data_IF_938312762653
#
_entry.id   IF_938312762653
#
_cell.length_a   1.000
_cell.length_b   1.000
_cell.length_c   1.000
_cell.angle_alpha   90.00
_cell.angle_beta   90.00
_cell.angle_gamma   90.00
#
_symmetry.space_group_name_H-M   'P 1'
#
loop_
_entity.id
_entity.type
_entity.pdbx_description
1 polymer ?
#
# COMPACT_ATOMS: atom_id res chain seq x y z
N UNK A 1 -6.51 -26.97 -3.65
CA UNK A 1 -6.53 -25.38 -3.68
C UNK A 1 -5.93 -24.84 -2.47
N UNK A 2 -4.97 -23.69 -2.98
CA UNK A 2 -3.77 -23.33 -1.97
C UNK A 2 -4.53 -22.83 -1.30
N UNK A 3 -4.65 -23.07 0.35
CA UNK A 3 -5.41 -21.91 1.26
C UNK A 3 -4.10 -21.13 2.25
N UNK A 4 -4.44 -19.74 1.84
CA UNK A 4 -3.81 -18.66 2.90
C UNK A 4 -4.65 -17.92 3.68
N UNK A 5 -3.84 -18.02 4.86
CA UNK A 5 -4.62 -17.22 6.25
C UNK A 5 -4.78 -15.55 5.83
N UNK A 6 -3.56 -15.33 4.94
CA UNK A 6 -3.69 -13.83 5.18
C UNK A 6 -3.46 -13.05 3.92
N UNK A 7 -4.54 -12.52 3.32
CA UNK A 7 -4.57 -11.81 2.44
C UNK A 7 -4.28 -10.37 2.35
N UNK A 8 -2.80 -9.92 1.77
CA UNK A 8 -1.74 -8.57 1.64
C UNK A 8 -2.09 -7.78 0.16
N UNK A 9 -2.93 -6.70 0.52
CA UNK A 9 -3.70 -5.88 -0.44
C UNK A 9 -1.94 -4.85 -0.76
N UNK A 10 -1.56 -4.65 -1.96
CA UNK A 10 -0.69 -4.12 -2.87
C UNK A 10 -1.28 -2.60 -3.75
N UNK A 11 -1.31 -1.68 -3.50
CA UNK A 11 -2.24 -0.90 -4.70
C UNK A 11 -0.65 -0.31 -5.47
N UNK A 12 -1.06 -0.04 -6.68
CA UNK A 12 -0.03 0.12 -7.67
C UNK A 12 1.01 1.36 -7.53
N UNK A 13 0.72 2.34 -6.49
CA UNK A 13 1.42 3.00 -6.05
C UNK A 13 2.41 2.68 -4.58
N UNK A 14 2.14 1.84 -4.11
CA UNK A 14 2.93 1.35 -3.32
C UNK A 14 4.08 -0.39 -3.39
N UNK A 15 4.56 0.16 -4.53
CA UNK A 15 5.65 -0.63 -4.87
C UNK A 15 6.98 -0.50 -4.30
N UNK A 16 7.02 -1.22 -2.97
CA UNK A 16 8.42 -0.56 -2.11
C UNK A 16 8.87 -1.78 -1.74
N UNK A 17 9.96 -1.81 -2.58
CA UNK A 17 10.47 -3.64 -1.88
C UNK A 17 11.40 -3.56 -0.18
N UNK A 18 11.48 -2.30 0.09
CA UNK A 18 11.88 -1.85 1.53
C UNK A 18 10.81 -1.94 2.20
N UNK A 19 10.11 -2.42 1.96
CA UNK A 19 8.53 -2.39 3.06
C UNK A 19 8.89 -3.87 4.11
N UNK A 20 8.42 -3.72 5.61
CA UNK A 20 8.96 -4.35 6.20
C UNK A 20 7.78 -5.84 6.01
N UNK A 21 6.58 -5.95 5.13
CA UNK A 21 6.44 -6.75 4.91
C UNK A 21 6.94 -8.28 4.09
N UNK A 22 8.21 -7.63 3.25
CA UNK A 22 9.12 -8.46 2.69
C UNK A 22 10.25 -9.01 3.88
N UNK A 23 10.51 -8.70 4.64
CA UNK A 23 11.58 -8.99 5.71
C UNK A 23 11.43 -10.62 5.84
N UNK A 24 10.40 -11.00 6.30
CA UNK A 24 9.99 -12.20 6.20
C UNK A 24 8.89 -12.69 5.17
N UNK A 25 9.73 -14.18 5.38
CA UNK A 25 8.41 -14.64 4.11
C UNK A 25 7.54 -15.76 4.70
N UNK A 26 6.66 -15.69 4.63
CA UNK A 26 5.36 -16.52 5.08
C UNK A 26 4.52 -17.13 4.41
N UNK A 27 4.15 -18.46 4.18
CA UNK A 27 3.84 -19.00 3.11
C UNK A 27 2.14 -19.70 3.10
N UNK A 28 1.92 -18.58 4.38
CA UNK A 28 0.18 -18.53 4.60
C UNK A 28 -0.19 -17.53 4.18
N UNK A 29 0.77 -16.17 3.69
CA UNK A 29 0.39 -15.12 3.00
C UNK A 29 0.38 -14.88 1.63
N UNK A 30 -0.87 -14.99 1.32
CA UNK A 30 -0.84 -14.05 -0.27
C UNK A 30 -0.48 -13.07 -0.78
N UNK A 31 0.16 -12.26 -1.96
CA UNK A 31 -0.11 -10.84 -1.93
C UNK A 31 -0.63 -10.43 -3.19
N UNK A 32 -1.62 -10.10 -3.08
CA UNK A 32 -2.41 -9.47 -4.54
C UNK A 32 -1.99 -8.21 -5.20
N UNK A 33 -1.73 -8.30 -5.97
CA UNK A 33 -1.48 -7.00 -6.99
C UNK A 33 -2.75 -7.12 -8.12
N UNK A 34 -3.28 -6.08 -8.34
CA UNK A 34 -4.61 -6.20 -9.04
C UNK A 34 -4.85 -4.45 -9.80
N UNK A 35 -4.82 -4.81 -11.28
CA UNK A 35 -5.35 -4.03 -12.18
C UNK A 35 -6.79 -3.76 -12.24
N UNK A 36 -7.31 -2.68 -11.86
CA UNK A 36 -8.89 -2.28 -12.04
C UNK A 36 -9.13 -1.28 -12.81
N UNK A 37 -10.43 -1.20 -13.11
CA UNK A 37 -11.40 -0.13 -13.94
C UNK A 37 -11.24 0.34 -13.33
N UNK A 38 -11.94 0.55 -12.15
CA UNK A 38 -11.83 1.34 -11.24
C UNK A 38 -10.36 2.62 -10.74
N UNK A 39 -10.08 2.06 -11.13
CA UNK A 39 -8.54 2.87 -10.93
C UNK A 39 -8.17 3.46 -12.27
N UNK A 40 -8.55 3.04 -13.72
CA UNK A 40 -8.11 3.67 -14.79
C UNK A 40 -9.21 4.63 -15.36
N UNK A 41 -10.80 4.68 -14.77
CA UNK A 41 -11.66 5.01 -15.06
C UNK A 41 -12.41 6.36 -14.67
N UNK A 42 -11.91 6.57 -13.30
CA UNK A 42 -12.03 7.86 -12.57
C UNK A 42 -11.48 8.90 -12.61
N UNK A 43 -10.82 9.04 -14.19
CA UNK A 43 -10.02 10.44 -14.77
C UNK A 43 -9.54 9.45 -15.82
N UNK A 44 -9.49 10.75 -17.07
CA UNK A 44 -8.76 10.04 -18.27
C UNK A 44 -7.64 10.32 -17.90
N UNK A 45 -6.82 8.90 -18.24
CA UNK A 45 -5.02 9.26 -17.73
C UNK A 45 -4.79 8.89 -19.56
N UNK A 46 -3.67 9.65 -19.79
CA UNK A 46 -2.70 9.12 -20.47
C UNK A 46 -2.43 7.89 -20.72
N UNK A 47 -2.30 7.13 -22.07
CA UNK A 47 -2.05 5.61 -22.42
C UNK A 47 -0.72 5.46 -21.92
N UNK A 48 0.26 5.91 -22.08
CA UNK A 48 1.24 5.93 -21.59
C UNK A 48 1.43 5.62 -20.16
N UNK A 49 0.80 6.47 -19.55
CA UNK A 49 1.03 6.29 -17.62
C UNK A 49 0.34 5.23 -17.22
N UNK A 50 -0.64 4.79 -17.84
CA UNK A 50 -1.60 3.53 -17.67
C UNK A 50 -0.12 2.11 -18.06
N UNK A 51 0.13 2.30 -19.17
CA UNK A 51 0.90 0.99 -19.38
C UNK A 51 2.55 1.22 -18.63
N UNK A 52 3.20 2.30 -18.14
CA UNK A 52 4.18 1.87 -17.25
C UNK A 52 3.46 1.82 -15.69
N UNK A 53 2.43 2.21 -15.31
CA UNK A 53 1.56 1.76 -14.18
C UNK A 53 1.93 0.07 -14.26
N UNK A 54 1.07 -0.05 -14.99
CA UNK A 54 0.71 -1.88 -14.93
C UNK A 54 2.15 -2.71 -14.93
N UNK A 55 3.13 -2.04 -15.98
CA UNK A 55 4.37 -2.80 -16.49
C UNK A 55 5.20 -2.57 -14.87
N UNK A 56 4.86 -1.83 -14.24
CA UNK A 56 5.58 -1.70 -12.92
C UNK A 56 4.73 -2.55 -11.99
N UNK A 57 3.63 -2.36 -11.83
CA UNK A 57 3.29 -3.48 -11.08
C UNK A 57 3.11 -5.03 -11.64
N UNK A 58 3.46 -4.99 -13.03
CA UNK A 58 3.86 -6.74 -13.16
C UNK A 58 5.31 -6.88 -13.29
N UNK A 59 5.92 -6.07 -12.87
CA UNK A 59 7.68 -6.25 -12.59
C UNK A 59 7.71 -6.40 -10.91
N UNK A 60 6.67 -5.80 -10.58
CA UNK A 60 7.22 -6.24 -9.13
C UNK A 60 6.61 -7.09 -8.64
N UNK A 61 5.73 -7.89 -9.48
CA UNK A 61 4.90 -9.02 -8.59
C UNK A 61 6.05 -10.26 -9.35
N UNK A 62 6.63 -9.69 -10.42
CA UNK A 62 7.70 -11.08 -11.09
C UNK A 62 8.96 -11.16 -9.97
N UNK A 63 8.98 -9.92 -9.50
CA UNK A 63 10.14 -9.59 -8.73
C UNK A 63 10.09 -10.63 -7.32
N UNK A 64 9.16 -9.82 -6.46
CA UNK A 64 8.10 -10.73 -5.74
C UNK A 64 8.47 -12.25 -5.44
N UNK A 65 7.86 -12.89 -6.73
CA UNK A 65 7.82 -14.51 -7.03
C UNK A 65 9.05 -14.80 -6.97
N UNK A 66 9.77 -14.35 -7.66
CA UNK A 66 11.06 -14.54 -8.22
C UNK A 66 12.15 -14.95 -6.68
N UNK A 67 11.64 -13.35 -5.63
CA UNK A 67 12.12 -13.84 -4.02
C UNK A 67 11.60 -14.84 -3.15
N UNK A 68 10.08 -15.46 -3.90
CA UNK A 68 9.50 -16.56 -3.07
C UNK A 68 8.53 -16.40 -2.20
N UNK A 69 8.03 -15.55 -2.49
CA UNK A 69 6.60 -14.74 -1.52
C UNK A 69 5.68 -15.25 -2.93
N UNK A 70 3.99 -15.47 -2.46
CA UNK A 70 3.35 -16.56 -2.95
C UNK A 70 2.59 -14.66 -2.99
N UNK A 71 2.10 -14.41 -4.60
CA UNK A 71 1.90 -13.43 -5.06
C UNK A 71 1.16 -13.80 -6.30
N UNK A 72 -0.37 -13.28 -6.25
CA UNK A 72 -1.34 -12.74 -7.23
C UNK A 72 -1.65 -11.77 -7.64
N UNK A 73 -0.74 -11.54 -9.35
CA UNK A 73 -0.86 -10.43 -10.47
C UNK A 73 -1.90 -10.17 -10.83
N UNK A 74 -3.26 -9.84 -11.21
CA UNK A 74 -4.24 -9.51 -11.97
C UNK A 74 -4.05 -8.90 -12.97
N UNK A 75 -4.46 -8.73 -14.11
CA UNK A 75 -4.46 -8.05 -14.77
C UNK A 75 -6.24 -7.57 -15.20
N UNK A 76 -5.79 -6.48 -15.58
CA UNK A 76 -7.73 -5.78 -16.23
C UNK A 76 -8.47 -7.17 -16.55
N UNK A 77 -8.62 -7.90 -17.61
CA UNK A 77 -9.46 -9.03 -17.97
C UNK A 77 -9.37 -9.60 -16.93
N UNK A 78 -8.56 -10.05 -16.23
CA UNK A 78 -8.96 -11.01 -14.79
C UNK A 78 -9.83 -10.26 -13.49
N UNK A 79 -9.86 -8.99 -13.85
CA UNK A 79 -10.98 -8.24 -13.12
C UNK A 79 -11.98 -7.51 -13.39
N UNK A 80 -12.05 -7.89 -15.28
CA UNK A 80 -13.33 -7.24 -15.56
C UNK A 80 -14.84 -7.35 -15.08
N UNK A 81 -14.79 -8.78 -14.16
CA UNK A 81 -16.29 -9.01 -13.82
C UNK A 81 -16.39 -8.19 -12.36
N UNK A 82 -15.58 -8.11 -11.55
CA UNK A 82 -15.26 -7.18 -10.33
C UNK A 82 -15.47 -5.82 -10.54
N UNK A 83 -16.66 -4.87 -9.77
CA UNK A 83 -17.24 -3.70 -9.99
C UNK A 83 -16.29 -2.61 -8.95
N UNK A 84 -15.95 -2.85 -7.97
CA UNK A 84 -14.22 -2.79 -7.17
C UNK A 84 -13.85 -3.11 -6.64
N UNK A 85 -12.66 -2.59 -6.22
CA UNK A 85 -11.51 -2.81 -5.63
C UNK A 85 -12.07 -3.93 -4.43
N UNK A 86 -13.48 -3.89 -3.44
CA UNK A 86 -14.02 -4.40 -1.86
C UNK A 86 -14.75 -5.80 -2.98
N UNK A 87 -15.12 -5.76 -3.46
CA UNK A 87 -15.58 -7.10 -4.48
C UNK A 87 -14.92 -7.81 -4.82
N UNK A 88 -13.49 -7.39 -5.34
CA UNK A 88 -11.82 -8.00 -6.05
C UNK A 88 -11.95 -8.81 -4.44
N UNK A 89 -11.75 -8.07 -3.32
CA UNK A 89 -10.84 -8.62 -2.29
C UNK A 89 -11.60 -9.01 -1.52
N UNK A 90 -12.90 -9.57 -1.67
CA UNK A 90 -14.15 -10.48 -1.05
C UNK A 90 -13.54 -11.38 -2.07
N UNK A 91 -13.67 -11.95 -3.46
CA UNK A 91 -13.68 -12.87 -3.93
C UNK A 91 -12.39 -13.40 -3.64
N UNK A 92 -11.30 -12.85 -3.87
CA UNK A 92 -10.03 -13.21 -3.65
C UNK A 92 -10.02 -13.83 -2.30
N UNK A 93 -10.12 -13.51 -1.36
CA UNK A 93 -10.41 -14.03 0.35
C UNK A 93 -10.77 -15.13 0.37
N UNK A 94 -12.44 -15.18 -0.42
CA UNK A 94 -13.31 -16.73 -0.64
C UNK A 94 -12.60 -17.52 -1.57
N UNK A 95 -11.62 -17.38 -2.51
CA UNK A 95 -11.52 -18.38 -3.16
C UNK A 95 -10.25 -19.08 -2.73
N UNK A 96 -9.51 -18.29 -1.70
CA UNK A 96 -8.24 -18.59 -1.12
C UNK A 96 -8.45 -18.93 0.84
N UNK A 97 -9.57 -18.88 0.98
CA UNK A 97 -9.93 -18.85 2.79
C UNK A 97 -9.05 -18.22 3.24
N UNK A 98 -8.68 -16.87 2.42
CA UNK A 98 -8.62 -16.10 3.80
C UNK A 98 -9.44 -15.49 5.39
N UNK A 99 -8.31 -15.49 5.98
CA UNK A 99 -9.09 -14.77 7.72
C UNK A 99 -8.97 -13.73 7.49
N UNK A 100 -7.64 -13.25 7.26
CA UNK A 100 -7.24 -11.53 7.41
C UNK A 100 -7.27 -11.05 6.24
N UNK A 101 -7.08 -10.03 6.04
CA UNK A 101 -6.83 -8.94 4.69
C UNK A 101 -5.79 -7.99 5.26
N UNK A 102 -4.84 -7.78 4.67
CA UNK A 102 -4.17 -6.73 5.33
C UNK A 102 -3.98 -5.83 3.70
N UNK A 103 -3.69 -4.02 4.66
CA UNK A 103 -3.61 -3.40 3.37
C UNK A 103 -3.12 -1.83 4.24
N UNK A 104 -1.87 -1.43 2.55
CA UNK A 104 -1.28 -0.51 3.41
C UNK A 104 -2.26 1.28 3.71
N UNK A 105 -1.76 1.74 4.33
CA UNK A 105 -2.70 3.27 4.23
C UNK A 105 -2.44 3.97 2.82
N UNK A 106 -3.80 3.68 2.03
CA UNK A 106 -3.94 4.76 0.72
C UNK A 106 -3.69 5.64 1.12
N UNK A 107 -2.62 6.71 0.17
CA UNK A 107 -2.22 8.33 -0.12
C UNK A 107 -3.65 8.99 -0.98
N UNK A 108 -4.75 7.96 -1.95
CA UNK A 108 -5.65 9.18 -2.25
C UNK A 108 -7.04 8.55 -1.05
N UNK A 109 -7.67 10.01 -0.70
CA UNK A 109 -9.09 9.99 0.16
C UNK A 109 -10.25 8.86 -0.41
N UNK A 110 -10.35 8.79 -1.27
CA UNK A 110 -11.43 8.04 -1.95
C UNK A 110 -11.10 7.09 -2.05
N UNK A 111 -9.88 5.65 -2.01
CA UNK A 111 -9.51 4.59 -1.62
C UNK A 111 -9.57 4.32 -0.17
N UNK A 112 -9.11 5.49 0.77
CA UNK A 112 -8.64 5.22 2.34
C UNK A 112 -10.13 5.47 3.05
N UNK A 113 -11.27 5.88 2.20
CA UNK A 113 -12.77 6.20 2.76
C UNK A 113 -13.18 4.62 2.66
N UNK A 114 -13.20 4.54 1.10
CA UNK A 114 -13.18 3.09 0.88
C UNK A 114 -13.09 1.52 1.45
N UNK A 115 -11.99 1.61 1.68
CA UNK A 115 -11.25 0.61 2.70
C UNK A 115 -11.47 0.81 4.44
N UNK A 116 -11.46 1.88 4.55
CA UNK A 116 -11.62 2.07 6.13
C UNK A 116 -13.31 1.54 6.36
N UNK A 117 -14.41 2.50 5.50
CA UNK A 117 -15.87 1.44 5.67
C UNK A 117 -15.79 -0.25 5.38
N UNK A 118 -14.82 -0.60 4.14
CA UNK A 118 -14.59 -1.65 4.36
C UNK A 118 -14.56 -2.87 5.65
N UNK A 119 -13.49 -2.16 5.91
CA UNK A 119 -12.56 -2.79 7.63
C UNK A 119 -13.58 -2.63 8.62
N UNK A 120 -14.72 -1.31 8.79
CA UNK A 120 -15.94 -1.08 10.16
C UNK A 120 -17.35 -2.36 9.22
N UNK A 121 -17.07 -3.16 8.07
CA UNK A 121 -18.03 -3.48 7.81
C UNK A 121 -18.32 -4.98 7.19
N UNK A 122 -17.19 -5.47 7.50
CA UNK A 122 -16.44 -6.20 7.26
C UNK A 122 -16.37 -8.13 8.63
N UNK A 123 -16.55 -9.10 7.71
CA UNK A 123 -16.68 -10.19 8.97
C UNK A 123 -15.35 -10.70 9.29
N UNK A 124 -14.41 -10.46 8.08
CA UNK A 124 -12.94 -10.65 8.37
C UNK A 124 -12.44 -9.44 8.65
N UNK A 125 -11.19 -10.22 9.45
CA UNK A 125 -10.98 -9.36 10.23
C UNK A 125 -9.79 -8.35 8.88
N UNK A 126 -9.66 -6.98 9.42
CA UNK A 126 -8.98 -6.24 7.80
C UNK A 126 -8.57 -5.04 8.71
N UNK A 127 -6.75 -5.46 8.23
CA UNK A 127 -5.60 -4.52 9.55
C UNK A 127 -5.13 -3.74 8.29
N UNK A 128 -5.20 -2.44 8.87
CA UNK A 128 -4.34 -1.10 7.82
C UNK A 128 -2.90 -0.92 8.09
N UNK A 129 -1.85 -0.72 7.79
CA UNK A 129 -0.98 -0.67 8.58
C UNK A 129 -0.12 0.43 7.49
N UNK A 130 0.85 1.01 7.83
CA UNK A 130 1.97 2.02 7.59
C UNK A 130 2.11 1.75 6.15
N UNK A 131 2.56 2.86 5.13
CA UNK A 131 3.21 2.39 3.39
C UNK A 131 4.44 2.81 4.02
N UNK A 132 5.27 3.14 5.16
CA UNK A 132 6.31 3.50 5.04
C UNK A 132 7.46 3.99 4.11
N UNK A 133 6.65 4.71 3.16
CA UNK A 133 7.07 6.10 2.49
C UNK A 133 7.38 6.86 2.96
N UNK A 134 6.91 7.49 3.54
CA UNK A 134 7.36 8.34 4.63
C UNK A 134 8.20 8.27 5.88
N UNK A 135 9.18 9.64 6.01
CA UNK A 135 10.24 8.87 7.36
C UNK A 135 9.13 9.45 8.53
N UNK A 136 7.98 10.52 8.32
CA UNK A 136 7.22 10.69 9.20
C UNK A 136 5.90 9.25 9.13
N UNK A 137 5.78 8.44 10.00
CA UNK A 137 4.73 7.64 9.92
C UNK A 137 3.22 8.52 10.68
N UNK A 138 2.20 8.33 9.41
CA UNK A 138 0.85 8.71 9.99
C UNK A 138 0.28 8.53 11.22
N UNK A 139 1.21 7.94 12.09
CA UNK A 139 0.76 7.77 13.85
C UNK A 139 1.21 8.74 14.54
N UNK A 140 2.21 9.58 13.98
CA UNK A 140 3.07 10.48 14.01
C UNK A 140 2.71 11.62 14.07
N UNK A 141 2.30 12.41 13.07
CA UNK A 141 1.68 13.17 12.36
C UNK A 141 1.02 14.39 13.34
N UNK A 142 0.20 13.37 14.07
CA UNK A 142 -0.58 14.07 15.71
C UNK A 142 0.34 14.52 16.40
N UNK A 143 1.24 14.61 16.87
CA UNK A 143 2.33 14.93 17.68
C UNK A 143 3.31 15.59 16.92
N UNK A 144 3.51 15.71 16.11
CA UNK A 144 4.03 16.99 15.13
C UNK A 144 3.26 18.10 14.91
N UNK A 145 2.53 17.94 14.57
CA UNK A 145 1.01 19.02 13.87
C UNK A 145 0.54 18.52 14.79
N UNK A 146 0.06 19.83 15.64
CA UNK A 146 -0.32 20.27 16.94
C UNK A 146 -1.99 21.10 16.12
N UNK A 147 -3.06 20.71 16.30
CA UNK A 147 -4.15 20.84 15.71
C UNK A 147 -4.16 22.99 16.33
N UNK A 148 -4.41 23.48 15.40
CA UNK A 148 -4.55 25.19 15.85
C UNK A 148 -3.13 25.97 16.07
N UNK A 149 -2.04 25.18 15.69
CA UNK A 149 -0.65 25.65 15.77
C UNK A 149 -0.16 25.29 14.69
N UNK A 150 0.75 26.91 14.54
CA UNK A 150 1.20 27.23 13.39
C UNK A 150 2.96 26.70 13.70
N UNK A 151 3.49 25.69 12.49
CA UNK A 151 4.47 25.00 12.31
C UNK A 151 5.03 25.16 10.90
N UNK A 152 6.03 25.87 11.34
CA UNK A 152 7.14 26.27 10.08
C UNK A 152 7.42 25.22 9.06
N UNK A 153 7.53 25.01 8.33
CA UNK A 153 8.03 23.62 7.42
C UNK A 153 9.39 23.85 7.17
N UNK A 154 10.45 25.00 8.19
CA UNK A 154 11.89 24.58 8.19
C UNK A 154 12.14 24.14 9.60
N UNK A 155 10.78 24.31 10.47
CA UNK A 155 10.94 23.56 11.97
C UNK A 155 11.25 22.19 11.41
N UNK A 156 10.04 21.81 10.98
CA UNK A 156 9.77 20.25 11.01
C UNK A 156 10.74 19.46 10.16
N UNK A 157 11.37 20.35 8.86
CA UNK A 157 12.43 19.81 8.04
C UNK A 157 13.44 18.99 9.12
N UNK A 158 14.14 20.68 9.63
CA UNK A 158 15.13 20.58 10.94
C UNK A 158 15.08 19.52 11.46
N UNK A 159 13.78 19.17 12.07
CA UNK A 159 13.54 17.98 12.97
C UNK A 159 13.63 16.82 12.85
N UNK A 160 13.27 16.44 11.22
CA UNK A 160 13.67 15.38 10.60
C UNK A 160 14.88 14.81 10.20
N UNK A 161 15.39 16.09 9.88
CA UNK A 161 17.12 15.96 9.48
C UNK A 161 17.85 15.08 10.75
N UNK A 162 17.40 15.48 12.17
CA UNK A 162 17.99 15.38 13.02
C UNK A 162 17.49 14.10 13.92
N UNK A 163 16.22 13.99 13.14
CA UNK A 163 15.96 12.21 13.97
C UNK A 163 16.29 11.04 13.12
N UNK A 164 16.49 11.40 11.41
CA UNK A 164 17.06 10.44 10.82
C UNK A 164 18.73 10.93 10.19
N UNK A 165 19.01 11.47 11.07
CA UNK A 165 21.07 12.17 10.94
C UNK A 165 20.83 12.26 9.48
N UNK A 166 20.14 13.19 8.51
CA UNK A 166 20.32 13.35 7.28
C UNK A 166 21.04 14.66 6.71
N UNK A 167 21.86 14.44 6.34
CA UNK A 167 22.66 15.81 5.77
C UNK A 167 23.21 16.37 7.31
N UNK A 168 23.62 15.75 7.91
CA UNK A 168 24.15 16.67 9.75
C UNK A 168 26.03 15.76 9.69
N UNK A 169 26.39 17.30 9.85
CA UNK A 169 27.96 16.90 10.50
C UNK A 169 27.80 17.67 11.51
N UNK A 170 29.25 16.77 11.85
CA UNK A 170 29.36 16.85 13.78
C UNK A 170 28.19 17.58 14.62
N UNK A 171 26.98 17.09 14.59
CA UNK A 171 25.67 17.09 15.23
C UNK A 171 25.27 18.64 14.89
N UNK A 172 25.46 19.24 13.66
CA UNK A 172 25.31 20.46 13.02
C UNK A 172 24.61 20.49 11.25
N UNK A 173 23.81 20.61 10.86
CA UNK A 173 23.01 20.61 9.77
C UNK A 173 23.67 20.77 8.67
N UNK A 174 24.28 20.59 7.78
CA UNK A 174 25.04 20.99 6.79
C UNK A 174 24.37 21.69 5.67
N UNK A 175 24.32 22.88 5.10
CA UNK A 175 23.34 23.68 3.78
C UNK A 175 22.59 24.49 4.29
#
# INVERSE_FOLDING_TARGET
MTHHKTLRLILGDQLNPSHSWYKQKDDDTLYLIAELKQETDYVKHHIQKLCAFFNAMENFATALNTAGFNVLHLTLDDTDDDKDLIELLKRIADKYQCETIEYQYPDEFRLKSQLAKFKSDSSLNVIATDTEHFLLPFTDIKTRFTKNKHVTMEHFYRAMRKQFNILIDDAKPTG
#
